data_IF_927075713240
#
_entry.id   IF_927075713240
#
_cell.length_a   1.000
_cell.length_b   1.000
_cell.length_c   1.000
_cell.angle_alpha   90.00
_cell.angle_beta   90.00
_cell.angle_gamma   90.00
#
_symmetry.space_group_name_H-M   'P 1'
#
loop_
_entity.id
_entity.type
_entity.pdbx_description
1 polymer ?
#
# COMPACT_ATOMS: atom_id res chain seq x y z
N UNK A 1 12.41 -44.06 13.01
CA UNK A 1 12.15 -42.97 13.05
C UNK A 1 12.32 -42.26 11.17
N UNK A 2 11.37 -42.63 11.18
CA UNK A 2 11.09 -42.12 9.23
C UNK A 2 9.48 -41.59 9.41
N UNK A 3 8.71 -40.91 8.97
CA UNK A 3 7.56 -40.83 8.68
C UNK A 3 6.88 -39.28 9.22
N UNK A 4 7.57 -38.65 8.61
CA UNK A 4 7.41 -36.88 9.10
C UNK A 4 7.52 -36.30 7.84
N UNK A 5 7.30 -37.15 6.85
CA UNK A 5 6.83 -36.17 5.23
C UNK A 5 5.41 -37.14 5.33
N UNK A 6 4.60 -36.08 5.72
CA UNK A 6 3.16 -36.66 5.91
C UNK A 6 2.79 -35.88 4.88
N UNK A 7 2.11 -37.15 3.54
CA UNK A 7 1.21 -36.01 2.47
C UNK A 7 1.26 -35.07 1.96
N UNK A 8 1.57 -34.92 1.10
CA UNK A 8 1.75 -33.07 -0.22
C UNK A 8 0.26 -33.00 0.03
N UNK A 9 0.15 -32.26 1.01
CA UNK A 9 -1.02 -31.39 1.09
C UNK A 9 -1.41 -31.04 -0.99
N UNK A 10 -2.74 -31.40 -1.44
CA UNK A 10 -3.70 -30.81 -2.51
C UNK A 10 -3.29 -29.94 -2.60
N UNK A 11 -2.30 -29.78 -3.93
CA UNK A 11 -1.90 -28.01 -4.50
C UNK A 11 -2.85 -27.51 -3.93
N UNK A 12 -4.43 -27.95 -4.51
CA UNK A 12 -5.73 -27.07 -4.43
C UNK A 12 -6.14 -26.40 -3.07
N UNK A 13 -5.94 -27.18 -1.93
CA UNK A 13 -5.51 -26.78 -0.58
C UNK A 13 -4.85 -25.89 -0.06
N UNK A 14 -3.69 -26.00 -0.50
CA UNK A 14 -2.48 -24.70 -0.29
C UNK A 14 -3.34 -23.37 -0.87
N UNK A 15 -3.35 -23.41 -1.97
CA UNK A 15 -3.93 -22.33 -2.98
C UNK A 15 -5.30 -21.58 -2.62
N UNK A 16 -6.22 -22.55 -2.12
CA UNK A 16 -7.72 -22.29 -0.69
C UNK A 16 -7.35 -21.36 -0.28
N UNK A 17 -6.17 -21.78 1.23
CA UNK A 17 -5.67 -21.38 1.95
C UNK A 17 -4.84 -20.01 1.79
N UNK A 18 -4.38 -19.90 0.87
CA UNK A 18 -3.70 -18.37 0.67
C UNK A 18 -4.52 -17.30 0.08
N UNK A 19 -5.66 -17.66 -1.06
CA UNK A 19 -6.25 -16.73 -1.61
C UNK A 19 -7.41 -16.17 -0.27
N UNK A 20 -7.76 -17.23 0.91
CA UNK A 20 -8.29 -16.69 2.17
C UNK A 20 -7.76 -15.93 2.95
N UNK A 21 -6.25 -15.95 3.16
CA UNK A 21 -5.37 -15.81 4.08
C UNK A 21 -4.94 -14.41 3.24
N UNK A 22 -4.90 -14.15 2.18
CA UNK A 22 -4.62 -12.80 1.05
C UNK A 22 -6.00 -12.03 0.92
N UNK A 23 -7.17 -12.41 1.30
CA UNK A 23 -8.30 -11.59 1.66
C UNK A 23 -8.57 -11.17 3.29
N UNK A 24 -8.23 -11.83 3.75
CA UNK A 24 -8.20 -11.78 5.31
C UNK A 24 -7.27 -10.30 5.76
N UNK A 25 -5.91 -10.89 5.17
CA UNK A 25 -4.78 -9.60 5.14
C UNK A 25 -5.21 -8.28 4.47
N UNK A 26 -5.89 -8.43 3.24
CA UNK A 26 -6.48 -7.52 2.64
C UNK A 26 -7.73 -6.39 3.06
N UNK A 27 -8.55 -7.28 3.47
CA UNK A 27 -10.20 -6.44 4.00
C UNK A 27 -9.49 -5.95 5.31
N UNK A 28 -9.20 -6.61 6.15
CA UNK A 28 -8.58 -6.04 7.80
C UNK A 28 -7.84 -4.82 7.53
N UNK A 29 -7.10 -4.88 6.29
CA UNK A 29 -6.28 -3.80 6.23
C UNK A 29 -6.84 -2.34 5.68
N UNK A 30 -8.04 -2.13 5.13
CA UNK A 30 -8.35 -1.27 4.18
C UNK A 30 -8.59 -0.02 5.32
N UNK A 31 -9.20 -0.39 6.69
CA UNK A 31 -9.14 1.37 7.48
C UNK A 31 -7.66 1.42 7.68
N UNK A 32 -7.38 1.43 8.18
CA UNK A 32 -5.70 1.27 8.06
C UNK A 32 -4.83 2.17 7.09
N UNK A 33 -5.46 1.36 5.77
CA UNK A 33 -4.32 2.23 4.74
C UNK A 33 -5.13 3.52 4.31
N UNK A 34 -6.60 3.43 4.35
CA UNK A 34 -7.48 4.60 3.94
C UNK A 34 -7.02 5.94 4.94
N UNK A 35 -7.31 5.36 6.01
CA UNK A 35 -6.56 6.85 7.35
C UNK A 35 -4.87 7.11 6.89
N UNK A 36 -4.18 6.15 6.89
CA UNK A 36 -2.65 6.82 6.40
C UNK A 36 -2.20 7.32 5.22
N UNK A 37 -3.25 6.62 4.16
CA UNK A 37 -3.18 7.57 2.51
C UNK A 37 -4.01 8.70 2.48
N UNK A 38 -4.54 8.94 3.35
CA UNK A 38 -5.54 10.50 3.18
C UNK A 38 -4.28 11.34 3.65
N UNK A 39 -3.36 11.26 5.09
CA UNK A 39 -2.73 11.81 5.65
C UNK A 39 -1.20 12.10 4.59
N UNK A 40 -1.20 10.95 4.33
CA UNK A 40 -0.09 11.08 3.64
C UNK A 40 -0.11 12.19 2.03
N UNK A 41 -1.07 11.99 1.15
CA UNK A 41 -1.92 12.70 -0.09
C UNK A 41 -2.01 14.26 1.01
N UNK A 42 -2.20 14.75 2.21
CA UNK A 42 -2.17 15.85 2.19
C UNK A 42 -0.99 16.75 2.61
N UNK A 43 -0.04 16.01 3.25
CA UNK A 43 1.33 15.67 3.38
C UNK A 43 2.34 16.49 2.18
N UNK A 44 1.87 15.51 1.32
CA UNK A 44 2.65 15.62 -0.03
C UNK A 44 2.31 17.04 -0.55
N UNK A 45 0.86 17.07 -1.10
CA UNK A 45 0.26 18.16 -1.29
C UNK A 45 0.86 19.79 -0.66
N UNK A 46 0.53 19.95 0.40
CA UNK A 46 1.03 20.83 1.31
C UNK A 46 2.65 21.22 1.35
N UNK A 47 4.06 20.20 0.96
CA UNK A 47 4.55 19.93 0.51
C UNK A 47 5.24 20.41 -0.65
N UNK A 48 4.28 19.82 -2.05
CA UNK A 48 4.54 20.38 -3.09
C UNK A 48 4.13 21.96 -3.08
N UNK A 49 2.86 22.20 -2.35
CA UNK A 49 2.41 24.03 -2.65
C UNK A 49 3.71 24.76 -2.23
N UNK A 50 4.46 24.52 -0.99
CA UNK A 50 5.34 25.35 -0.53
C UNK A 50 6.84 25.55 -1.20
N UNK A 51 7.04 24.65 -2.19
CA UNK A 51 8.15 23.96 -2.77
C UNK A 51 8.06 25.18 -4.37
N UNK A 52 7.02 25.17 -4.24
CA UNK A 52 6.52 25.85 -5.97
C UNK A 52 6.21 27.71 -5.24
N UNK A 53 7.10 28.00 -5.29
CA UNK A 53 7.30 29.55 -4.59
C UNK A 53 6.92 30.60 -6.03
N UNK A 54 7.86 30.10 -7.11
CA UNK A 54 7.32 30.90 -8.56
C UNK A 54 5.95 31.11 -9.47
N UNK A 55 5.27 32.15 -9.19
CA UNK A 55 3.86 32.48 -9.71
C UNK A 55 4.09 31.95 -11.20
N UNK A 56 4.74 31.44 -11.78
CA UNK A 56 5.08 31.65 -13.26
C UNK A 56 4.36 29.98 -13.65
N UNK A 57 4.32 29.14 -12.50
CA UNK A 57 3.67 27.63 -12.61
C UNK A 57 2.29 27.39 -12.36
N UNK A 58 1.37 27.40 -12.72
CA UNK A 58 0.32 27.53 -12.33
C UNK A 58 -0.34 26.13 -11.10
N UNK A 59 -0.92 26.32 -10.32
CA UNK A 59 -1.41 25.81 -9.16
C UNK A 59 -1.83 24.09 -9.68
N UNK A 60 -2.63 24.01 -10.46
CA UNK A 60 -2.83 23.05 -11.32
C UNK A 60 -1.37 21.72 -11.25
N UNK A 61 -0.61 22.34 -11.35
CA UNK A 61 0.19 21.63 -11.83
C UNK A 61 0.98 20.83 -10.40
N UNK A 62 0.37 21.46 -9.16
CA UNK A 62 0.82 21.11 -8.03
C UNK A 62 0.19 19.54 -8.03
N UNK A 63 -1.19 19.46 -8.46
CA UNK A 63 -2.19 18.17 -8.17
C UNK A 63 -1.65 17.27 -9.20
N UNK A 64 -0.91 17.35 -10.39
CA UNK A 64 -0.45 16.70 -11.47
C UNK A 64 0.88 15.54 -10.39
N UNK A 65 1.97 16.68 -9.88
CA UNK A 65 2.77 16.09 -9.46
C UNK A 65 2.65 15.40 -8.68
N UNK A 66 1.58 15.43 -7.53
CA UNK A 66 1.32 14.81 -6.44
C UNK A 66 0.63 13.34 -6.83
N UNK A 67 -0.04 13.91 -8.00
CA UNK A 67 -0.47 12.54 -8.82
C UNK A 67 0.25 11.18 -8.99
N UNK A 68 1.26 11.70 -9.84
CA UNK A 68 2.37 10.88 -10.41
C UNK A 68 3.43 10.17 -9.46
N UNK A 69 3.70 11.32 -8.45
CA UNK A 69 4.37 10.43 -6.82
C UNK A 69 3.94 9.53 -5.83
N UNK A 70 2.47 10.14 -6.31
CA UNK A 70 1.72 8.88 -5.21
C UNK A 70 1.54 7.56 -6.18
N UNK A 71 1.03 7.12 -7.21
CA UNK A 71 1.25 6.28 -8.25
C UNK A 71 2.61 5.81 -8.35
N UNK A 72 3.83 6.46 -8.52
CA UNK A 72 4.90 5.50 -8.91
C UNK A 72 5.72 5.09 -7.87
N UNK A 73 5.33 6.20 -6.73
CA UNK A 73 6.38 5.72 -5.60
C UNK A 73 5.49 5.52 -3.96
N UNK A 74 4.71 6.28 -3.71
CA UNK A 74 4.31 6.64 -1.97
C UNK A 74 3.01 5.23 -2.11
N UNK A 75 2.14 5.31 -3.21
CA UNK A 75 1.27 4.06 -3.06
C UNK A 75 1.62 2.37 -3.11
N UNK A 76 2.40 2.55 -3.95
CA UNK A 76 3.31 0.65 -3.18
C UNK A 76 3.97 0.86 -1.93
N UNK A 77 5.11 1.56 -1.62
CA UNK A 77 5.86 1.99 -0.49
C UNK A 77 5.03 2.30 0.75
N UNK A 78 3.88 2.73 0.84
CA UNK A 78 3.39 3.18 2.17
C UNK A 78 2.69 1.51 2.40
N UNK A 79 1.93 1.42 1.40
CA UNK A 79 0.98 -0.26 1.30
C UNK A 79 1.47 -0.81 1.68
N UNK A 80 2.68 -1.66 1.38
CA UNK A 80 3.89 -2.43 2.00
C UNK A 80 4.80 -2.12 3.20
N UNK A 81 4.69 -1.24 3.66
CA UNK A 81 4.74 -0.67 4.94
C UNK A 81 3.90 -0.51 6.27
N UNK A 82 2.53 -0.43 5.69
CA UNK A 82 1.41 -0.92 6.36
C UNK A 82 1.05 -1.88 6.74
N UNK A 83 1.19 -2.88 5.47
CA UNK A 83 0.64 -3.84 5.89
C UNK A 83 2.14 -5.07 6.85
N UNK A 84 3.30 -4.61 6.00
CA UNK A 84 4.20 -5.40 7.06
C UNK A 84 4.22 -4.52 8.48
N UNK A 85 3.01 -3.51 9.28
CA UNK A 85 2.80 -3.28 10.27
C UNK A 85 2.06 -4.41 10.76
N UNK A 86 0.88 -4.34 10.25
CA UNK A 86 0.32 -5.57 10.58
C UNK A 86 -0.14 -6.27 10.92
N UNK A 87 1.20 -7.10 9.60
CA UNK A 87 0.85 -8.43 9.35
C UNK A 87 2.08 -9.52 10.15
N UNK A 88 3.36 -8.31 10.11
CA UNK A 88 4.75 -8.57 10.39
C UNK A 88 4.63 -8.49 12.47
#
# INVERSE_FOLDING_TARGET
MQTMVTRPERRAVIWQRTLDEAVDIGVDSIFIVGLVSTFIGAVTCVQIAYNMVNPLIPMSTVGFMVREMTILELAPTIISVVLAGKVG
#
